data_IF_095081579822
#
_entry.id   IF_095081579822
#
_cell.length_a   1.000
_cell.length_b   1.000
_cell.length_c   1.000
_cell.angle_alpha   90.00
_cell.angle_beta   90.00
_cell.angle_gamma   90.00
#
_symmetry.space_group_name_H-M   'P 1'
#
loop_
_entity.id
_entity.type
_entity.pdbx_description
1 polymer ?
#
# COMPACT_ATOMS: atom_id res chain seq x y z
N UNK A 1 -18.13 -66.00 -27.48
CA UNK A 1 -18.79 -64.46 -27.56
C UNK A 1 -17.98 -63.52 -26.86
N UNK A 2 -17.52 -61.95 -28.16
CA UNK A 2 -17.02 -61.41 -27.75
C UNK A 2 -17.96 -60.04 -27.96
N UNK A 3 -18.08 -59.19 -26.99
CA UNK A 3 -18.57 -57.91 -26.88
C UNK A 3 -18.89 -57.20 -25.83
N UNK A 4 -18.83 -55.66 -25.03
CA UNK A 4 -17.54 -54.92 -25.13
C UNK A 4 -17.27 -54.32 -24.24
N UNK A 5 -16.31 -53.77 -23.65
CA UNK A 5 -16.15 -52.74 -22.61
C UNK A 5 -16.50 -51.22 -23.01
N UNK A 6 -17.25 -50.09 -22.26
CA UNK A 6 -16.01 -48.93 -22.20
C UNK A 6 -16.14 -48.36 -20.82
N UNK A 7 -14.98 -47.30 -20.88
CA UNK A 7 -13.95 -47.07 -20.02
C UNK A 7 -14.64 -45.44 -19.11
N UNK A 8 -13.50 -44.89 -18.52
CA UNK A 8 -13.45 -44.81 -16.73
C UNK A 8 -14.43 -43.69 -16.63
N UNK A 9 -14.93 -43.46 -15.48
CA UNK A 9 -15.71 -42.60 -14.73
C UNK A 9 -14.41 -41.60 -14.30
N UNK A 10 -13.76 -40.46 -15.43
CA UNK A 10 -13.02 -39.46 -14.77
C UNK A 10 -12.88 -38.99 -13.71
N UNK A 11 -11.96 -39.29 -13.24
CA UNK A 11 -11.22 -38.46 -11.66
C UNK A 11 -11.05 -37.08 -12.04
N UNK A 12 -12.31 -36.66 -11.43
CA UNK A 12 -12.13 -35.30 -11.38
C UNK A 12 -10.59 -34.59 -10.62
N UNK A 13 -10.00 -34.74 -11.03
CA UNK A 13 -8.55 -33.94 -11.28
C UNK A 13 -8.88 -32.05 -11.12
N UNK A 14 -9.48 -31.55 -10.24
CA UNK A 14 -10.16 -30.35 -9.83
C UNK A 14 -8.22 -29.52 -10.09
N UNK A 15 -8.02 -29.42 -11.59
CA UNK A 15 -7.55 -28.38 -11.95
C UNK A 15 -7.37 -27.12 -11.30
N UNK A 16 -6.64 -26.86 -9.81
CA UNK A 16 -6.60 -25.55 -9.33
C UNK A 16 -5.47 -24.95 -10.25
N UNK A 17 -6.02 -23.95 -10.39
CA UNK A 17 -5.41 -22.85 -11.86
C UNK A 17 -3.90 -22.67 -10.63
N UNK A 18 -3.13 -22.56 -10.90
CA UNK A 18 -1.80 -22.40 -10.25
C UNK A 18 -1.63 -20.68 -9.97
N UNK A 19 -2.53 -20.20 -10.62
CA UNK A 19 -2.40 -18.86 -10.91
C UNK A 19 -2.99 -17.40 -9.63
N UNK A 20 -3.33 -18.95 -8.43
CA UNK A 20 -4.41 -18.13 -6.97
C UNK A 20 -3.36 -17.86 -5.68
N UNK A 21 -2.12 -18.06 -5.95
CA UNK A 21 -1.61 -18.05 -4.98
C UNK A 21 -0.20 -17.90 -5.01
N UNK A 22 0.01 -16.83 -5.89
CA UNK A 22 1.56 -15.72 -6.07
C UNK A 22 1.45 -15.10 -4.22
N UNK A 23 1.72 -15.65 -3.43
CA UNK A 23 1.88 -14.95 -2.26
C UNK A 23 2.76 -13.85 -3.03
N UNK A 24 2.43 -12.24 -2.89
CA UNK A 24 3.06 -11.06 -3.03
C UNK A 24 4.33 -11.19 -2.43
N UNK A 25 5.62 -11.03 -3.16
CA UNK A 25 6.53 -11.19 -2.17
C UNK A 25 6.66 -10.03 -0.81
N UNK A 26 7.16 -9.89 0.17
CA UNK A 26 6.88 -9.14 1.16
C UNK A 26 7.83 -7.73 0.77
N UNK A 27 8.99 -7.78 -0.11
CA UNK A 27 9.61 -6.82 -0.86
C UNK A 27 8.86 -5.76 -1.97
N UNK A 28 7.89 -6.39 -2.10
CA UNK A 28 6.72 -5.47 -3.05
C UNK A 28 5.64 -5.05 -2.23
N UNK A 29 5.72 -5.44 -1.02
CA UNK A 29 4.79 -4.70 0.27
C UNK A 29 5.30 -3.07 0.34
N UNK A 30 6.72 -3.53 0.66
CA UNK A 30 7.85 -2.22 1.15
C UNK A 30 7.56 -1.38 0.22
N UNK A 31 8.10 -1.84 -1.36
CA UNK A 31 8.37 -0.95 -2.02
C UNK A 31 6.61 -0.20 -2.51
N UNK A 32 5.77 -0.87 -2.50
CA UNK A 32 4.65 0.28 -2.72
C UNK A 32 4.39 0.80 -1.51
N UNK A 33 4.93 0.72 0.08
CA UNK A 33 4.17 1.47 1.08
C UNK A 33 4.94 2.28 0.97
N UNK A 34 6.26 2.38 0.39
CA UNK A 34 7.29 3.44 0.01
C UNK A 34 7.06 4.74 -0.65
N UNK A 35 6.68 4.11 -2.10
CA UNK A 35 5.87 4.79 -3.24
C UNK A 35 4.88 5.55 -2.31
N UNK A 36 3.55 5.07 -1.34
CA UNK A 36 2.50 6.01 -0.97
C UNK A 36 3.13 6.46 -0.06
N UNK A 37 4.08 6.53 1.16
CA UNK A 37 4.59 7.55 1.59
C UNK A 37 4.94 9.08 1.17
N UNK A 38 5.63 8.36 -0.03
CA UNK A 38 6.31 9.56 -1.00
C UNK A 38 5.17 10.33 -1.77
N UNK A 39 3.76 9.77 -1.91
CA UNK A 39 2.65 10.20 -2.30
C UNK A 39 2.55 11.23 -1.85
N UNK A 40 2.18 10.63 -0.37
CA UNK A 40 1.12 11.22 0.61
C UNK A 40 2.31 12.37 1.02
N UNK A 41 3.48 12.77 1.47
CA UNK A 41 4.17 13.98 1.54
C UNK A 41 4.24 14.73 0.46
N UNK A 42 3.45 14.40 -0.72
CA UNK A 42 3.54 15.35 -2.16
C UNK A 42 2.04 15.56 -1.68
N UNK A 43 0.82 15.32 -1.42
CA UNK A 43 0.12 15.49 -1.56
C UNK A 43 -0.33 16.29 -0.40
N UNK A 44 0.45 16.59 0.71
CA UNK A 44 0.23 17.50 1.61
C UNK A 44 1.03 18.77 1.31
N UNK A 45 2.26 18.68 0.68
CA UNK A 45 2.74 20.09 0.33
C UNK A 45 1.85 20.55 -1.36
N UNK A 46 1.16 20.02 -1.78
CA UNK A 46 -0.16 20.55 -2.60
C UNK A 46 -1.21 20.79 -1.89
N UNK A 47 -1.84 20.67 -0.78
CA UNK A 47 -2.75 20.74 -0.01
C UNK A 47 -2.20 21.89 0.78
N UNK A 48 -0.90 21.76 1.22
CA UNK A 48 -0.38 23.26 2.46
C UNK A 48 -0.62 24.42 1.37
N UNK A 49 0.01 24.13 0.01
CA UNK A 49 0.01 25.20 -0.75
C UNK A 49 -1.83 25.93 -1.23
N UNK A 50 -2.91 25.13 -1.20
CA UNK A 50 -3.67 25.48 -1.58
C UNK A 50 -4.38 25.88 -0.38
N UNK A 51 -3.90 25.59 0.93
CA UNK A 51 -4.48 25.75 2.31
C UNK A 51 -4.33 27.77 2.59
N UNK A 52 -2.88 27.82 1.42
CA UNK A 52 -2.17 29.17 1.16
C UNK A 52 -1.32 29.23 2.71
N UNK A 53 0.13 29.70 2.27
CA UNK A 53 1.59 29.70 3.32
C UNK A 53 1.24 30.17 4.48
N UNK A 54 0.81 31.32 5.23
CA UNK A 54 0.24 31.95 6.52
C UNK A 54 -0.68 30.94 7.23
N UNK A 55 -0.93 29.95 6.89
CA UNK A 55 -2.17 29.18 7.88
C UNK A 55 -1.63 27.90 8.69
N UNK A 56 -1.60 27.86 10.19
CA UNK A 56 -0.97 26.88 11.00
C UNK A 56 -0.88 25.70 10.51
N UNK A 57 -2.40 25.50 9.47
CA UNK A 57 -2.53 23.98 9.10
C UNK A 57 -1.34 23.80 7.78
N UNK A 58 -1.66 24.75 6.71
CA UNK A 58 -0.40 24.56 5.87
C UNK A 58 1.00 24.76 6.80
N UNK A 59 1.28 25.16 7.34
CA UNK A 59 2.72 25.38 8.02
C UNK A 59 3.55 23.56 8.78
N UNK A 60 1.64 22.97 9.50
CA UNK A 60 2.41 21.49 10.20
C UNK A 60 1.99 20.80 8.66
N UNK A 61 0.90 21.11 7.91
CA UNK A 61 1.69 19.70 6.73
C UNK A 61 2.96 19.45 6.04
N UNK A 62 3.51 21.08 5.91
CA UNK A 62 4.52 20.77 5.21
C UNK A 62 6.08 20.02 5.98
N UNK A 63 5.40 20.47 7.41
CA UNK A 63 6.65 19.79 8.50
C UNK A 63 6.24 18.03 7.85
N UNK A 64 4.81 17.59 8.51
CA UNK A 64 4.46 16.18 8.25
C UNK A 64 4.79 15.72 6.94
N UNK A 65 4.83 16.58 5.63
CA UNK A 65 5.59 16.10 4.70
C UNK A 65 6.41 15.80 4.40
N UNK A 66 7.55 16.76 5.30
CA UNK A 66 9.38 16.27 5.72
C UNK A 66 9.30 15.03 6.74
N UNK A 67 8.52 15.02 7.54
CA UNK A 67 8.44 13.45 8.18
C UNK A 67 8.09 12.32 7.61
N UNK A 68 7.45 12.39 6.49
CA UNK A 68 6.45 11.42 5.69
C UNK A 68 7.59 11.31 4.80
N UNK A 69 8.56 11.85 4.45
CA UNK A 69 9.48 11.38 3.38
C UNK A 69 10.79 10.39 4.45
N UNK A 70 10.79 11.17 5.38
CA UNK A 70 12.06 10.38 6.79
C UNK A 70 11.10 8.96 6.73
N UNK A 71 9.52 8.92 6.58
CA UNK A 71 9.15 7.28 7.08
C UNK A 71 8.96 6.87 5.81
N UNK A 72 9.26 6.96 4.83
CA UNK A 72 9.06 6.61 3.40
C UNK A 72 10.60 5.79 3.57
N UNK A 73 11.80 6.50 3.99
CA UNK A 73 13.22 6.32 3.95
C UNK A 73 13.15 4.88 5.23
N UNK A 74 12.58 4.86 6.27
CA UNK A 74 12.87 4.19 7.88
C UNK A 74 11.99 2.92 7.05
N UNK A 75 10.96 3.11 6.04
CA UNK A 75 10.58 1.42 5.51
C UNK A 75 11.23 1.08 4.27
N UNK A 76 12.38 1.85 3.58
CA UNK A 76 12.90 1.52 2.70
C UNK A 76 13.87 0.46 3.33
N UNK A 77 14.59 1.44 4.47
CA UNK A 77 15.80 0.55 5.04
C UNK A 77 15.37 -0.73 5.96
N UNK A 78 14.27 -0.89 6.48
CA UNK A 78 13.56 -1.72 6.87
C UNK A 78 13.99 -2.05 8.29
N UNK A 79 14.09 -0.07 9.15
CA UNK A 79 14.00 0.30 10.34
C UNK A 79 12.95 0.26 10.92
N UNK A 80 11.41 0.34 10.06
CA UNK A 80 10.41 0.31 10.52
C UNK A 80 9.66 -0.65 9.70
N UNK A 81 8.88 -1.65 10.66
CA UNK A 81 7.88 -2.71 9.91
C UNK A 81 7.01 -2.08 9.19
N UNK A 82 6.27 -3.07 8.35
CA UNK A 82 5.18 -2.82 7.22
C UNK A 82 4.33 -1.69 7.83
N UNK A 83 3.74 -2.51 9.03
CA UNK A 83 2.37 -2.18 10.17
C UNK A 83 2.32 -0.51 10.31
N UNK A 84 3.89 -0.28 11.04
CA UNK A 84 4.32 1.00 11.48
C UNK A 84 3.96 1.84 10.43
N UNK A 85 4.62 1.75 9.33
CA UNK A 85 4.54 2.24 7.92
C UNK A 85 3.03 2.34 7.47
N UNK A 86 2.00 1.54 7.65
CA UNK A 86 0.47 1.80 6.89
C UNK A 86 0.01 2.78 8.20
N UNK A 87 -0.13 2.36 9.55
CA UNK A 87 -0.43 3.18 10.94
C UNK A 87 0.21 5.25 10.30
N UNK A 88 1.40 5.31 9.97
CA UNK A 88 1.80 6.30 9.49
C UNK A 88 0.97 7.15 8.50
N UNK A 89 0.65 5.93 6.92
CA UNK A 89 0.14 6.59 5.99
C UNK A 89 -1.43 6.74 6.30
N UNK A 90 -1.76 6.18 6.87
CA UNK A 90 -3.27 6.93 7.48
C UNK A 90 -3.99 7.49 8.41
N UNK A 91 -2.48 7.90 9.32
CA UNK A 91 -2.35 8.98 10.20
C UNK A 91 -2.37 10.41 9.02
N UNK A 92 -1.61 10.25 8.00
CA UNK A 92 -1.43 11.41 7.48
C UNK A 92 -2.60 11.50 6.21
N UNK A 93 -3.37 10.48 5.85
CA UNK A 93 -4.23 11.00 5.12
C UNK A 93 -5.48 11.08 5.73
N UNK A 94 -5.63 10.99 7.01
CA UNK A 94 -6.50 11.31 7.96
C UNK A 94 -6.19 12.91 8.51
N UNK A 95 -5.28 13.34 8.57
CA UNK A 95 -4.41 14.97 9.04
C UNK A 95 -4.98 15.74 7.56
N UNK A 96 -4.63 15.06 6.32
CA UNK A 96 -5.03 15.99 5.20
C UNK A 96 -6.49 16.61 5.39
N UNK A 97 -7.51 15.25 5.66
CA UNK A 97 -8.73 15.39 5.42
C UNK A 97 -9.46 16.30 6.44
N UNK A 98 -8.74 16.16 7.24
CA UNK A 98 -9.57 17.05 8.66
C UNK A 98 -9.23 18.68 8.13
N UNK A 99 -8.27 19.29 7.07
CA UNK A 99 -7.79 20.30 6.39
C UNK A 99 -8.99 20.61 5.53
N UNK A 100 -9.84 19.63 5.17
CA UNK A 100 -10.48 20.35 3.87
C UNK A 100 -11.99 20.22 4.60
N UNK A 101 -12.32 20.19 5.84
CA UNK A 101 -13.45 20.26 6.79
C UNK A 101 -13.35 21.81 6.94
#
# INVERSE_FOLDING_TARGET
MHKPSPAPHLVQTSTACPCAERTARPEYAVVALHDDLLKLAHDMHERADELGRLTTDACLLVVAAGNTVAAADLVASGRWDIDAGIAWLDSGRAAIERTRR
#
